data_IF_689026531802
#
_entry.id   IF_689026531802
#
_cell.length_a   1.000
_cell.length_b   1.000
_cell.length_c   1.000
_cell.angle_alpha   90.00
_cell.angle_beta   90.00
_cell.angle_gamma   90.00
#
_symmetry.space_group_name_H-M   'P 1'
#
loop_
_entity.id
_entity.type
_entity.pdbx_description
1 polymer ?
#
# COMPACT_ATOMS: atom_id res chain seq x y z
N UNK A 1 27.48 -4.59 19.83
CA UNK A 1 27.25 -3.46 20.36
C UNK A 1 26.56 -2.76 18.93
N UNK A 2 27.46 -2.46 17.82
CA UNK A 2 26.79 -2.13 16.65
C UNK A 2 25.66 -2.71 15.79
N UNK A 3 25.88 -4.38 15.05
CA UNK A 3 24.90 -4.18 15.39
C UNK A 3 23.34 -4.66 16.25
N UNK A 4 23.80 -4.13 17.80
CA UNK A 4 22.42 -4.58 18.69
C UNK A 4 21.92 -2.79 18.30
N UNK A 5 22.55 -2.10 17.92
CA UNK A 5 22.03 -0.63 17.66
C UNK A 5 21.71 -0.67 16.43
N UNK A 6 22.22 -1.18 15.52
CA UNK A 6 21.30 -1.40 13.96
C UNK A 6 19.96 -2.07 14.44
N UNK A 7 19.85 -3.30 14.97
CA UNK A 7 18.67 -3.99 15.09
C UNK A 7 17.91 -2.95 15.59
N UNK A 8 18.05 -2.69 17.06
CA UNK A 8 17.09 -1.69 17.40
C UNK A 8 16.35 -0.33 16.57
N UNK A 9 17.49 0.40 15.87
CA UNK A 9 17.05 1.43 14.81
C UNK A 9 16.47 0.58 14.02
N UNK A 10 15.80 -0.53 13.33
CA UNK A 10 15.37 -0.76 12.57
C UNK A 10 13.73 -1.62 13.20
N UNK A 11 13.87 -1.73 14.58
CA UNK A 11 12.80 -2.11 15.29
C UNK A 11 11.74 -0.82 15.60
N UNK A 12 12.73 0.46 15.58
CA UNK A 12 11.89 1.48 15.80
C UNK A 12 11.35 2.06 14.83
N UNK A 13 11.99 2.21 13.50
CA UNK A 13 11.20 2.44 12.16
C UNK A 13 10.16 1.41 11.68
N UNK A 14 10.33 0.17 12.32
CA UNK A 14 9.42 -0.74 11.81
C UNK A 14 10.16 -1.80 10.91
N UNK A 15 11.61 -2.19 10.45
CA UNK A 15 12.05 -2.95 9.58
C UNK A 15 12.16 -4.06 10.13
N UNK A 16 11.67 -5.21 9.46
CA UNK A 16 12.12 -6.54 10.36
C UNK A 16 13.55 -6.49 10.04
N UNK A 17 13.93 -6.97 10.88
CA UNK A 17 15.22 -7.75 10.29
C UNK A 17 15.75 -8.58 9.47
N UNK A 18 16.22 -8.56 8.29
CA UNK A 18 16.41 -9.62 7.44
C UNK A 18 15.54 -9.90 6.02
N UNK A 19 14.71 -8.59 6.20
CA UNK A 19 13.73 -8.66 5.25
C UNK A 19 14.16 -8.14 3.98
N UNK A 20 14.81 -7.33 3.54
CA UNK A 20 15.26 -6.52 3.03
C UNK A 20 16.24 -8.31 1.81
N UNK A 21 16.93 -8.42 2.34
CA UNK A 21 18.24 -9.86 1.94
C UNK A 21 17.17 -10.92 1.72
N UNK A 22 15.90 -11.21 2.64
CA UNK A 22 14.77 -12.29 2.29
C UNK A 22 14.54 -12.32 1.01
N UNK A 23 13.68 -10.67 0.56
CA UNK A 23 13.16 -10.42 -0.51
C UNK A 23 14.29 -10.21 -2.02
N UNK A 24 15.50 -9.81 -1.52
CA UNK A 24 16.61 -10.46 -2.51
C UNK A 24 16.96 -11.82 -2.77
N UNK A 25 17.44 -12.64 -1.64
CA UNK A 25 17.02 -13.89 -2.37
C UNK A 25 15.74 -14.56 -2.80
N UNK A 26 14.82 -13.76 -3.10
CA UNK A 26 13.69 -14.75 -3.70
C UNK A 26 13.99 -14.09 -5.21
N UNK A 27 13.65 -12.54 -5.17
CA UNK A 27 14.11 -12.22 -6.76
C UNK A 27 15.53 -12.97 -6.94
N UNK A 28 16.48 -13.13 -6.68
CA UNK A 28 17.42 -13.70 -7.48
C UNK A 28 17.20 -15.46 -7.37
N UNK A 29 16.66 -16.60 -6.85
CA UNK A 29 15.84 -17.81 -7.11
C UNK A 29 14.83 -17.01 -8.28
N UNK A 30 13.87 -16.15 -8.32
CA UNK A 30 12.62 -15.75 -9.32
C UNK A 30 13.91 -15.73 -10.97
N UNK A 31 14.39 -14.67 -10.43
CA UNK A 31 15.05 -14.84 -11.60
C UNK A 31 15.78 -15.88 -12.66
N UNK A 32 16.29 -17.20 -11.62
CA UNK A 32 17.02 -18.22 -11.60
C UNK A 32 15.86 -19.22 -12.08
N UNK A 33 14.71 -19.39 -12.07
CA UNK A 33 13.87 -20.29 -12.06
C UNK A 33 13.14 -19.21 -13.92
N UNK A 34 13.08 -18.12 -13.71
CA UNK A 34 12.62 -17.91 -14.81
C UNK A 34 13.33 -18.33 -16.17
N UNK A 35 14.99 -18.30 -15.77
CA UNK A 35 15.51 -18.99 -17.03
C UNK A 35 15.78 -19.98 -17.62
N UNK A 36 15.42 -21.14 -16.40
CA UNK A 36 14.95 -22.26 -16.96
C UNK A 36 13.45 -23.06 -17.18
N UNK A 37 12.60 -21.73 -17.33
CA UNK A 37 11.24 -21.97 -17.82
C UNK A 37 10.94 -21.43 -19.01
N UNK A 38 9.99 -22.54 -20.09
CA UNK A 38 9.55 -21.95 -21.20
C UNK A 38 8.13 -21.36 -20.84
N UNK A 39 8.01 -19.68 -21.17
CA UNK A 39 7.13 -18.91 -21.27
C UNK A 39 6.82 -19.03 -23.05
N UNK A 40 5.65 -19.10 -23.41
CA UNK A 40 4.70 -19.26 -24.63
C UNK A 40 3.74 -18.54 -24.46
N UNK A 41 3.70 -17.60 -25.58
CA UNK A 41 2.34 -16.63 -25.24
C UNK A 41 1.88 -16.10 -24.30
N UNK A 42 1.01 -14.58 -23.94
CA UNK A 42 0.65 -13.89 -22.95
C UNK A 42 -0.24 -14.65 -21.79
N UNK A 43 -0.40 -15.95 -21.10
CA UNK A 43 -0.45 -16.39 -20.45
C UNK A 43 -0.38 -16.66 -18.99
N UNK A 44 -1.22 -16.27 -18.50
CA UNK A 44 -0.68 -15.78 -16.68
C UNK A 44 -0.10 -17.24 -16.49
N UNK A 45 0.67 -17.60 -15.40
CA UNK A 45 1.59 -18.40 -14.87
C UNK A 45 2.54 -18.29 -13.52
N UNK A 46 2.54 -19.01 -12.57
CA UNK A 46 2.85 -19.26 -11.65
C UNK A 46 4.21 -19.97 -11.60
N UNK A 47 5.05 -19.73 -10.26
CA UNK A 47 6.27 -20.09 -9.49
C UNK A 47 6.01 -20.07 -8.48
N UNK A 48 6.28 -21.51 -7.60
CA UNK A 48 5.93 -22.10 -6.20
C UNK A 48 7.85 -22.15 -5.61
N UNK A 49 7.56 -21.31 -4.65
CA UNK A 49 8.93 -21.32 -3.61
C UNK A 49 8.54 -22.32 -2.54
N UNK A 50 9.54 -23.33 -2.47
CA UNK A 50 9.05 -23.66 -1.11
C UNK A 50 10.08 -22.75 0.05
N UNK A 51 10.14 -22.68 1.16
CA UNK A 51 10.45 -21.88 2.41
C UNK A 51 11.58 -22.72 3.07
N UNK A 52 12.03 -23.81 2.54
CA UNK A 52 13.12 -25.31 3.02
C UNK A 52 13.95 -24.24 4.02
N UNK A 53 13.77 -24.96 5.54
CA UNK A 53 14.95 -24.00 6.21
C UNK A 53 14.95 -22.73 6.52
N UNK A 54 14.00 -21.92 5.88
CA UNK A 54 13.39 -20.81 6.54
C UNK A 54 14.56 -19.83 5.45
N UNK A 55 14.72 -20.27 4.10
CA UNK A 55 15.04 -19.51 3.45
C UNK A 55 15.30 -17.98 2.93
N UNK A 56 13.32 -17.81 3.06
CA UNK A 56 12.94 -16.64 2.80
C UNK A 56 12.60 -16.04 4.41
N UNK A 57 12.89 -16.25 5.12
CA UNK A 57 12.43 -15.67 6.23
C UNK A 57 13.12 -14.76 7.35
N UNK A 58 12.78 -13.97 7.74
CA UNK A 58 13.13 -12.74 8.36
C UNK A 58 12.48 -12.49 9.53
N UNK A 59 13.21 -11.59 10.44
CA UNK A 59 13.12 -11.75 12.03
C UNK A 59 12.58 -12.86 12.49
N UNK A 60 11.74 -13.38 13.47
CA UNK A 60 11.43 -14.34 13.95
C UNK A 60 9.81 -15.17 13.12
N UNK A 61 10.04 -14.64 12.14
CA UNK A 61 8.86 -15.28 10.81
C UNK A 61 9.12 -16.22 10.11
N UNK A 62 8.32 -17.31 10.73
CA UNK A 62 8.99 -18.65 10.32
C UNK A 62 7.60 -19.36 9.49
N UNK A 63 6.56 -18.43 9.58
CA UNK A 63 4.90 -19.41 9.37
C UNK A 63 4.73 -19.71 8.37
N UNK A 64 5.49 -19.11 7.26
CA UNK A 64 4.97 -19.85 5.86
C UNK A 64 6.25 -20.65 5.08
N UNK A 65 5.14 -21.76 4.71
CA UNK A 65 6.31 -22.90 4.19
C UNK A 65 6.56 -22.93 2.48
N UNK A 66 5.67 -21.85 2.10
CA UNK A 66 5.59 -21.75 0.58
C UNK A 66 5.32 -20.39 0.14
N UNK A 67 6.21 -19.70 -0.80
CA UNK A 67 5.94 -18.28 -1.70
C UNK A 67 5.56 -18.96 -2.73
N UNK A 68 4.63 -18.46 -3.20
CA UNK A 68 3.90 -18.67 -5.28
C UNK A 68 4.01 -16.89 -5.46
N UNK A 69 4.70 -17.36 -6.73
CA UNK A 69 4.42 -15.39 -7.18
C UNK A 69 4.07 -15.90 -8.63
N UNK A 70 2.61 -15.20 -8.87
CA UNK A 70 1.82 -15.43 -9.83
C UNK A 70 2.25 -13.94 -10.91
N UNK A 71 2.42 -14.52 -12.14
CA UNK A 71 2.44 -13.46 -13.51
C UNK A 71 1.50 -13.18 -13.83
N UNK A 72 0.78 -12.07 -13.90
CA UNK A 72 -0.74 -11.75 -14.71
C UNK A 72 -0.56 -10.78 -15.77
N UNK A 73 -0.79 -11.05 -17.22
CA UNK A 73 -0.24 -10.24 -18.29
C UNK A 73 -1.62 -9.44 -18.24
N UNK A 74 -1.80 -8.02 -18.74
CA UNK A 74 -2.54 -7.73 -19.35
C UNK A 74 -1.82 -6.58 -20.84
N UNK A 75 -2.72 -6.70 -21.42
CA UNK A 75 -2.47 -5.59 -23.03
C UNK A 75 -2.66 -4.72 -22.70
N UNK A 76 -2.31 -3.57 -23.52
CA UNK A 76 -2.27 -2.24 -23.43
C UNK A 76 -2.42 -1.60 -24.73
N UNK A 77 -2.94 -0.76 -25.43
CA UNK A 77 -2.82 0.06 -26.75
C UNK A 77 -1.65 0.92 -26.75
N UNK A 78 -0.68 1.32 -27.24
CA UNK A 78 0.61 2.25 -27.32
C UNK A 78 -0.17 3.41 -27.74
N UNK A 79 -1.33 3.09 -28.92
CA UNK A 79 -1.65 4.47 -29.52
C UNK A 79 -2.49 4.95 -28.36
N UNK A 80 -2.74 4.99 -27.03
CA UNK A 80 -3.40 5.22 -26.09
C UNK A 80 -2.23 6.08 -25.01
N UNK A 81 -1.16 5.78 -24.82
CA UNK A 81 -0.08 5.73 -24.40
C UNK A 81 1.03 5.92 -24.92
N UNK A 82 1.02 6.93 -25.94
CA UNK A 82 2.64 7.04 -26.47
C UNK A 82 3.68 6.90 -26.23
N UNK A 83 3.90 7.32 -24.82
CA UNK A 83 4.84 7.50 -23.93
C UNK A 83 5.63 6.55 -23.54
N UNK A 84 4.59 5.05 -23.48
CA UNK A 84 4.92 3.78 -23.05
C UNK A 84 5.59 3.07 -24.13
N UNK A 85 6.94 2.23 -23.71
CA UNK A 85 7.23 1.40 -24.79
C UNK A 85 8.02 0.34 -24.03
N UNK A 86 7.30 -0.94 -24.92
CA UNK A 86 7.68 -2.64 -23.73
C UNK A 86 7.05 -2.25 -22.82
N UNK A 87 7.82 -3.38 -22.52
CA UNK A 87 6.62 -4.66 -21.14
C UNK A 87 7.38 -3.69 -19.88
N UNK A 88 5.50 -3.58 -19.38
CA UNK A 88 5.71 -2.26 -17.90
C UNK A 88 5.65 -3.02 -16.94
N UNK A 89 5.71 -2.86 -15.73
CA UNK A 89 5.40 -3.15 -14.52
C UNK A 89 4.30 -2.84 -13.79
N UNK A 90 3.08 -3.17 -13.59
CA UNK A 90 2.01 -2.05 -13.23
C UNK A 90 1.58 -2.57 -12.00
N UNK A 91 2.35 -3.26 -11.26
CA UNK A 91 2.12 -3.44 -10.01
C UNK A 91 2.43 -4.81 -9.25
N UNK A 92 2.75 -5.03 -8.11
CA UNK A 92 2.75 -5.59 -6.81
C UNK A 92 1.53 -6.13 -5.96
N UNK A 93 1.25 -7.37 -5.53
CA UNK A 93 0.52 -7.53 -4.65
C UNK A 93 0.32 -8.65 -3.67
N UNK A 94 -0.29 -8.35 -2.61
CA UNK A 94 -0.53 -10.17 -1.82
C UNK A 94 -1.52 -10.40 -1.93
N UNK A 95 -1.43 -11.84 -2.13
CA UNK A 95 -2.95 -12.11 -1.36
C UNK A 95 -2.45 -13.43 -0.68
N UNK A 96 -3.05 -13.53 0.30
CA UNK A 96 -2.61 -14.52 1.66
C UNK A 96 -3.80 -15.77 1.35
N UNK A 97 -3.55 -16.50 0.90
CA UNK A 97 -4.16 -18.22 1.04
C UNK A 97 -4.83 -18.46 2.08
N UNK A 98 -3.99 -17.61 3.50
CA UNK A 98 -4.72 -17.92 4.78
C UNK A 98 -5.97 -17.35 4.59
N UNK A 99 -7.01 -18.50 4.89
CA UNK A 99 -8.56 -18.39 4.56
C UNK A 99 -8.08 -17.73 6.34
N UNK A 100 -9.24 -16.75 6.29
CA UNK A 100 -9.86 -15.57 7.03
C UNK A 100 -10.75 -16.61 7.60
N UNK A 101 -10.70 -18.07 8.07
CA UNK A 101 -11.69 -19.19 8.73
C UNK A 101 -11.50 -18.84 10.00
N UNK A 102 -10.25 -18.39 10.98
CA UNK A 102 -10.01 -18.22 12.26
C UNK A 102 -9.90 -17.25 12.43
N UNK A 103 -10.81 -15.95 12.25
CA UNK A 103 -10.18 -14.56 13.28
C UNK A 103 -10.56 -14.53 14.90
N UNK A 104 -11.28 -15.82 15.35
CA UNK A 104 -10.87 -16.33 16.64
C UNK A 104 -10.46 -17.36 17.41
N UNK A 105 -10.21 -18.45 16.29
CA UNK A 105 -9.25 -19.28 16.61
C UNK A 105 -7.74 -19.50 15.44
N UNK A 106 -6.87 -19.37 16.58
CA UNK A 106 -5.46 -19.80 16.10
C UNK A 106 -4.95 -21.27 15.40
N UNK A 107 -5.91 -21.71 15.43
CA UNK A 107 -5.95 -23.38 15.28
C UNK A 107 -6.13 -23.81 14.09
N UNK A 108 -5.63 -24.19 12.60
CA UNK A 108 -5.07 -24.50 11.43
C UNK A 108 -4.94 -23.62 10.67
N UNK A 109 -4.04 -23.23 10.41
CA UNK A 109 -3.19 -22.89 8.93
C UNK A 109 -2.71 -23.74 8.11
N UNK A 110 -3.97 -24.72 7.44
CA UNK A 110 -3.42 -26.07 6.79
C UNK A 110 -2.60 -25.23 5.44
N UNK A 111 -2.66 -24.39 5.04
CA UNK A 111 -1.94 -23.76 3.40
C UNK A 111 -1.22 -22.82 4.00
N UNK A 112 0.39 -22.83 4.14
CA UNK A 112 0.97 -22.07 4.86
C UNK A 112 1.71 -21.34 3.50
N UNK A 113 0.71 -21.00 2.66
CA UNK A 113 1.64 -20.78 1.10
C UNK A 113 1.03 -18.71 1.29
N UNK A 114 2.19 -17.90 0.91
CA UNK A 114 1.78 -16.75 0.47
C UNK A 114 1.92 -16.42 -0.74
N UNK A 115 1.01 -16.01 -1.85
CA UNK A 115 0.84 -15.66 -2.61
C UNK A 115 0.98 -14.14 -3.39
N UNK A 116 2.27 -13.95 -3.72
CA UNK A 116 2.68 -12.42 -4.59
C UNK A 116 2.13 -12.58 -5.66
N UNK A 117 1.49 -11.07 -6.38
CA UNK A 117 1.52 -10.66 -7.85
C UNK A 117 2.52 -10.07 -8.15
N UNK A 118 2.94 -10.17 -9.40
CA UNK A 118 3.74 -9.17 -10.35
C UNK A 118 2.70 -9.31 -12.01
N UNK A 119 2.24 -7.94 -11.81
CA UNK A 119 1.24 -7.68 -13.08
C UNK A 119 2.36 -6.91 -14.05
N UNK A 120 2.38 -7.40 -15.39
CA UNK A 120 3.17 -7.02 -16.47
C UNK A 120 2.44 -6.43 -17.63
N UNK A 121 1.98 -5.43 -18.22
CA UNK A 121 1.53 -4.74 -18.79
C UNK A 121 2.30 -4.96 -20.38
N UNK A 122 1.62 -5.48 -21.17
CA UNK A 122 2.06 -5.44 -22.90
C UNK A 122 1.65 -5.01 -23.36
N UNK A 123 2.24 -4.26 -24.58
CA UNK A 123 2.09 -3.78 -25.65
C UNK A 123 1.03 -5.07 -26.34
N UNK A 124 -0.22 -4.37 -27.12
CA UNK A 124 -0.74 -5.57 -27.58
C UNK A 124 -0.40 -5.87 -29.54
N UNK A 125 0.50 -5.25 -29.40
CA UNK A 125 1.98 -4.89 -30.49
C UNK A 125 2.16 -5.86 -30.71
N UNK A 126 2.95 -6.65 -29.94
CA UNK A 126 3.46 -7.37 -28.93
C UNK A 126 2.79 -8.99 -29.02
N UNK A 127 3.12 -10.03 -30.11
CA UNK A 127 2.59 -10.57 -30.47
C UNK A 127 2.60 -12.35 -29.51
N UNK A 128 3.61 -12.22 -29.17
CA UNK A 128 4.30 -13.35 -28.16
C UNK A 128 5.79 -12.38 -27.46
N UNK A 129 5.69 -12.89 -25.90
CA UNK A 129 6.55 -12.96 -25.03
C UNK A 129 7.36 -13.95 -24.93
N UNK A 130 8.87 -13.57 -24.62
CA UNK A 130 9.49 -14.77 -24.01
C UNK A 130 9.95 -14.36 -22.49
N UNK A 131 10.84 -15.85 -22.28
CA UNK A 131 11.44 -15.52 -21.00
C UNK A 131 12.45 -14.34 -20.96
N UNK A 132 13.24 -13.88 -22.47
CA UNK A 132 14.06 -13.15 -22.31
C UNK A 132 13.20 -11.90 -22.22
N UNK A 133 12.52 -11.68 -22.43
CA UNK A 133 11.67 -10.00 -22.02
C UNK A 133 10.96 -10.18 -20.46
N UNK A 134 10.33 -11.35 -20.01
CA UNK A 134 9.86 -11.01 -18.79
C UNK A 134 11.35 -10.69 -17.79
N UNK A 135 12.51 -11.41 -17.90
CA UNK A 135 13.92 -11.63 -16.91
C UNK A 135 14.51 -10.37 -17.44
N UNK A 136 14.72 -9.87 -18.71
CA UNK A 136 14.87 -8.02 -18.61
C UNK A 136 14.42 -7.42 -18.36
N UNK A 137 12.81 -7.29 -18.57
CA UNK A 137 12.21 -6.37 -17.60
C UNK A 137 12.59 -6.39 -16.34
N UNK A 138 12.43 -7.24 -15.75
CA UNK A 138 12.59 -7.66 -14.18
C UNK A 138 14.22 -6.97 -13.84
N UNK A 139 14.99 -7.40 -14.76
CA UNK A 139 16.24 -6.88 -13.66
C UNK A 139 16.57 -5.69 -14.71
N UNK A 140 15.73 -4.71 -15.25
CA UNK A 140 16.07 -3.55 -15.37
C UNK A 140 15.11 -2.80 -14.45
N UNK A 141 14.47 -3.37 -13.65
CA UNK A 141 13.84 -2.88 -12.02
C UNK A 141 14.32 -3.50 -10.92
N UNK A 142 15.27 -4.00 -11.16
CA UNK A 142 15.56 -4.55 -9.87
C UNK A 142 15.10 -4.39 -8.61
N UNK A 143 15.87 -2.78 -8.36
CA UNK A 143 15.47 -2.10 -7.14
C UNK A 143 14.09 -2.00 -6.93
N UNK A 144 13.24 -1.73 -7.45
CA UNK A 144 11.56 -1.81 -7.29
C UNK A 144 11.24 -3.08 -7.10
N UNK A 145 11.64 -3.79 -7.89
CA UNK A 145 11.13 -5.47 -7.49
C UNK A 145 11.61 -6.07 -6.40
N UNK A 146 12.67 -5.74 -5.70
CA UNK A 146 13.32 -6.03 -4.59
C UNK A 146 12.79 -5.45 -3.10
N UNK A 147 12.44 -4.31 -3.57
CA UNK A 147 11.66 -3.05 -2.46
C UNK A 147 10.09 -3.73 -2.88
N UNK A 148 9.18 -3.96 -3.49
CA UNK A 148 8.02 -4.39 -3.99
C UNK A 148 7.96 -5.76 -3.00
N UNK A 149 8.79 -6.56 -3.09
CA UNK A 149 9.10 -8.04 -2.88
C UNK A 149 9.26 -7.60 -1.20
N UNK A 150 9.64 -7.09 -0.93
CA UNK A 150 10.04 -6.36 0.72
C UNK A 150 8.61 -5.78 1.39
N UNK A 151 7.74 -5.24 0.51
CA UNK A 151 6.68 -4.69 1.03
C UNK A 151 5.89 -5.57 1.21
N UNK A 152 5.51 -6.42 -0.12
CA UNK A 152 4.57 -7.88 0.16
C UNK A 152 4.91 -8.72 1.24
N UNK A 153 6.37 -9.30 1.13
CA UNK A 153 6.70 -9.94 2.28
C UNK A 153 6.21 -9.36 3.55
N UNK A 154 6.29 -7.67 4.12
CA UNK A 154 6.22 -7.58 5.28
C UNK A 154 4.29 -7.48 5.48
N UNK A 155 3.19 -7.36 4.58
CA UNK A 155 2.59 -7.80 4.74
C UNK A 155 2.07 -8.79 4.44
N UNK A 156 2.68 -10.12 4.52
CA UNK A 156 2.56 -11.49 5.11
C UNK A 156 2.87 -11.42 6.66
N UNK A 157 4.34 -11.08 6.92
CA UNK A 157 4.15 -10.84 8.39
C UNK A 157 3.39 -10.36 9.12
N UNK A 158 2.82 -9.14 8.80
CA UNK A 158 1.83 -8.22 9.19
C UNK A 158 0.76 -9.44 9.93
N UNK A 159 0.24 -9.67 8.54
CA UNK A 159 -1.13 -10.52 8.64
C UNK A 159 -0.92 -11.74 9.44
N UNK A 160 0.09 -12.28 9.68
CA UNK A 160 0.45 -13.32 11.00
C UNK A 160 0.23 -12.72 12.48
N UNK A 161 0.89 -11.80 12.26
CA UNK A 161 1.26 -11.39 13.92
C UNK A 161 -0.05 -10.93 14.60
N UNK A 162 -1.21 -10.17 14.17
CA UNK A 162 -2.21 -9.60 14.60
C UNK A 162 -3.45 -10.12 13.71
N UNK A 163 -4.30 -11.43 14.07
CA UNK A 163 -5.32 -11.69 13.12
C UNK A 163 -6.73 -10.66 13.70
N UNK A 164 -6.58 -10.29 14.83
CA UNK A 164 -8.21 -9.88 15.47
C UNK A 164 -7.94 -8.12 14.75
N UNK A 165 -7.17 -7.45 15.00
CA UNK A 165 -6.81 -6.31 14.48
C UNK A 165 -7.04 -5.87 12.72
N UNK A 166 -6.93 -7.20 12.14
CA UNK A 166 -7.29 -7.26 10.59
C UNK A 166 -8.63 -6.98 10.29
N UNK A 167 -9.55 -6.90 10.70
CA UNK A 167 -10.76 -6.49 10.17
C UNK A 167 -11.21 -5.03 9.81
N UNK A 168 -10.47 -4.60 10.72
CA UNK A 168 -10.56 -2.81 10.84
C UNK A 168 -9.99 -2.17 10.29
N UNK A 169 -8.50 -2.94 9.78
CA UNK A 169 -7.39 -2.56 8.76
C UNK A 169 -8.02 -3.12 7.55
N UNK A 170 -8.30 -4.16 7.36
CA UNK A 170 -8.46 -4.72 5.73
C UNK A 170 -9.98 -4.25 5.51
N UNK A 171 -11.15 -4.10 6.00
CA UNK A 171 -12.37 -4.00 5.02
C UNK A 171 -11.90 -2.63 4.71
N UNK A 172 -11.38 -1.24 5.22
CA UNK A 172 -11.08 0.13 4.46
C UNK A 172 -10.13 0.10 3.29
N UNK A 173 -9.23 -0.61 3.90
CA UNK A 173 -8.01 -0.58 3.03
C UNK A 173 -8.54 -1.21 1.44
N UNK A 174 -9.63 -2.39 1.44
CA UNK A 174 -9.87 -2.97 0.57
C UNK A 174 -10.39 -2.18 -0.55
N UNK A 175 -11.71 -1.14 0.36
CA UNK A 175 -12.71 -0.68 -0.38
C UNK A 175 -11.91 0.58 -0.47
N UNK A 176 -11.00 1.14 -0.20
CA UNK A 176 -10.28 2.61 -0.25
C UNK A 176 -9.33 2.27 -1.91
N UNK A 177 -9.18 0.48 -1.98
CA UNK A 177 -7.91 0.24 -2.93
C UNK A 177 -8.62 0.23 -4.39
N UNK A 178 -10.29 -0.20 -4.26
CA UNK A 178 -10.79 -0.23 -5.34
C UNK A 178 -11.83 0.68 -5.74
N UNK A 179 -12.19 1.55 -5.09
CA UNK A 179 -13.43 2.60 -5.06
C UNK A 179 -12.90 3.70 -6.21
N UNK A 180 -13.54 4.07 -7.13
CA UNK A 180 -12.79 5.50 -8.55
C UNK A 180 -14.32 5.74 -8.48
N UNK A 181 -14.39 7.04 -8.42
CA UNK A 181 -15.32 8.53 -8.41
C UNK A 181 -15.49 8.95 -9.65
N UNK A 182 -13.92 8.72 -10.82
CA UNK A 182 -13.65 9.44 -11.95
C UNK A 182 -13.85 10.62 -11.70
N UNK A 183 -13.12 11.66 -10.73
CA UNK A 183 -13.16 12.54 -10.48
C UNK A 183 -12.38 12.76 -9.51
N UNK A 184 -10.97 13.44 -10.71
CA UNK A 184 -9.73 12.76 -10.28
C UNK A 184 -8.94 13.63 -8.74
N UNK A 185 -9.91 14.59 -8.46
CA UNK A 185 -8.96 15.27 -6.69
C UNK A 185 -10.22 14.14 -5.62
N UNK A 186 -11.01 13.40 -6.37
CA UNK A 186 -11.91 12.83 -4.85
C UNK A 186 -11.38 11.24 -5.53
N UNK A 187 -10.64 10.98 -6.29
CA UNK A 187 -10.05 9.65 -6.23
C UNK A 187 -8.55 9.52 -6.05
N UNK A 188 -7.80 10.91 -5.81
CA UNK A 188 -7.03 11.06 -4.90
C UNK A 188 -7.12 11.30 -3.71
N UNK A 189 -7.89 11.68 -3.17
CA UNK A 189 -8.59 11.82 -1.50
C UNK A 189 -8.88 10.18 -1.17
N UNK A 190 -9.08 9.60 -2.12
CA UNK A 190 -9.47 8.22 -1.69
C UNK A 190 -8.35 7.42 -1.48
N UNK A 191 -7.26 7.65 -2.46
CA UNK A 191 -6.13 7.26 -2.48
C UNK A 191 -5.21 7.92 -0.95
N UNK A 192 -5.72 8.84 -1.15
CA UNK A 192 -4.60 8.97 0.42
C UNK A 192 -5.32 8.20 1.73
N UNK A 193 -6.67 8.23 1.84
CA UNK A 193 -7.21 7.12 3.00
C UNK A 193 -6.68 5.87 2.85
N UNK A 194 -6.70 5.48 1.42
CA UNK A 194 -5.29 3.73 1.22
C UNK A 194 -4.27 4.24 1.81
N UNK A 195 -3.55 5.00 1.51
CA UNK A 195 -2.22 4.71 1.97
C UNK A 195 -2.05 5.25 3.06
N UNK A 196 -2.80 6.13 3.33
CA UNK A 196 -2.48 6.16 5.46
C UNK A 196 -3.10 4.98 6.20
N UNK A 197 -3.97 3.85 5.64
CA UNK A 197 -4.17 2.69 6.21
C UNK A 197 -3.23 2.03 7.20
N UNK A 198 -3.38 1.33 8.18
CA UNK A 198 -2.63 0.88 9.06
C UNK A 198 -1.75 -0.28 8.29
N UNK A 199 -1.86 -0.78 7.71
CA UNK A 199 -1.40 -1.86 6.86
C UNK A 199 -0.60 -1.12 5.99
N UNK A 200 -0.74 -0.31 5.12
CA UNK A 200 0.23 0.56 4.42
C UNK A 200 1.28 1.30 4.96
N UNK A 201 1.09 1.40 6.00
CA UNK A 201 2.09 2.76 6.98
C UNK A 201 3.08 1.59 7.95
N UNK A 202 2.39 0.18 7.95
CA UNK A 202 3.49 -0.22 8.45
C UNK A 202 4.73 -1.28 7.67
N UNK A 203 4.06 -1.09 6.16
CA UNK A 203 4.94 -1.87 5.19
C UNK A 203 6.34 -0.83 4.31
N UNK A 204 5.77 0.53 4.18
CA UNK A 204 6.34 1.24 3.63
C UNK A 204 7.52 1.50 4.18
N UNK A 205 8.10 1.58 5.59
CA UNK A 205 10.01 1.44 5.97
C UNK A 205 10.18 0.44 5.54
N UNK A 206 9.98 -0.74 5.62
CA UNK A 206 10.43 -1.78 4.10
C UNK A 206 11.10 -1.89 3.04
N UNK A 207 10.15 -1.00 2.29
CA UNK A 207 10.16 -0.55 1.04
C UNK A 207 11.13 0.53 0.53
N UNK A 208 11.17 1.45 1.52
CA UNK A 208 12.25 2.07 1.15
C UNK A 208 13.72 2.08 1.68
N UNK A 209 13.65 1.49 2.85
CA UNK A 209 14.65 0.44 3.53
C UNK A 209 15.71 -0.58 2.26
N UNK A 210 14.58 -1.20 1.87
CA UNK A 210 14.67 -2.09 1.20
C UNK A 210 15.25 -1.46 -1.02
N UNK A 211 15.03 -0.59 -1.30
CA UNK A 211 15.29 0.53 -2.02
C UNK A 211 16.89 1.12 -1.58
N UNK A 212 17.25 1.25 -0.23
CA UNK A 212 18.07 2.32 -0.01
C UNK A 212 19.33 0.91 -0.16
N UNK A 213 19.37 0.07 0.31
CA UNK A 213 19.81 -1.22 0.25
C UNK A 213 20.22 -1.55 -0.88
N UNK A 214 19.59 -1.52 -2.04
CA UNK A 214 19.83 -1.73 -3.43
C UNK A 214 20.72 -1.13 -4.35
N UNK A 215 19.76 -0.16 -3.98
CA UNK A 215 20.56 1.18 -4.41
C UNK A 215 21.94 1.89 -3.93
N UNK A 216 22.27 1.11 -2.74
CA UNK A 216 23.54 1.57 -2.02
C UNK A 216 23.83 2.76 -1.22
N UNK A 217 22.46 3.38 -1.27
CA UNK A 217 22.66 4.93 -0.82
C UNK A 217 23.66 5.04 0.37
N UNK A 218 24.02 6.00 0.36
CA UNK A 218 25.11 6.39 1.44
C UNK A 218 24.59 7.66 2.24
N UNK A 219 25.10 7.46 3.49
CA UNK A 219 24.08 9.01 4.58
C UNK A 219 24.26 10.35 3.78
N UNK A 220 25.55 10.86 2.43
CA UNK A 220 25.36 12.09 1.95
C UNK A 220 24.11 11.94 1.08
N UNK A 221 23.76 11.26 0.33
CA UNK A 221 23.00 10.77 -0.87
C UNK A 221 21.73 10.87 -0.19
N UNK A 222 21.28 10.58 1.06
CA UNK A 222 20.51 10.18 1.72
C UNK A 222 19.12 10.90 1.80
N UNK A 223 19.63 12.56 1.45
CA UNK A 223 18.10 13.40 1.87
C UNK A 223 18.27 13.66 0.01
N UNK A 224 18.84 13.37 -0.69
CA UNK A 224 18.67 13.80 -1.92
C UNK A 224 17.42 12.71 -2.46
N UNK A 225 18.01 11.17 -1.88
CA UNK A 225 17.21 9.84 -1.97
C UNK A 225 15.36 9.78 -1.50
N UNK A 226 15.55 10.38 -0.18
CA UNK A 226 14.67 10.22 0.82
C UNK A 226 13.84 11.15 -0.03
N UNK A 227 13.88 12.81 -0.32
CA UNK A 227 13.19 13.95 -1.10
C UNK A 227 12.48 13.46 -2.63
N UNK A 228 13.44 12.64 -3.23
CA UNK A 228 12.79 12.26 -4.86
C UNK A 228 11.71 10.68 -4.76
N UNK A 229 11.89 10.17 -3.11
CA UNK A 229 11.28 8.40 -3.35
C UNK A 229 9.67 9.79 -3.50
N UNK A 230 8.75 8.13 -4.00
CA UNK A 230 7.71 8.73 -4.43
C UNK A 230 6.25 8.41 -3.17
N UNK A 231 6.60 7.25 -2.07
CA UNK A 231 6.19 7.39 -0.72
C UNK A 231 6.66 8.42 -0.11
N UNK A 232 7.59 9.02 0.22
CA UNK A 232 7.91 10.24 0.99
C UNK A 232 7.06 11.79 0.05
N UNK A 233 6.68 11.60 -1.45
CA UNK A 233 6.49 13.12 -2.22
C UNK A 233 4.88 12.49 -1.69
N UNK A 234 4.24 11.34 -1.79
CA UNK A 234 3.09 11.54 -1.79
C UNK A 234 2.69 11.51 0.17
N UNK A 235 3.23 11.27 0.96
CA UNK A 235 3.17 12.00 2.10
C UNK A 235 3.30 12.94 2.28
N UNK A 236 4.16 13.81 1.57
CA UNK A 236 3.54 15.48 1.64
C UNK A 236 2.40 15.90 1.17
N UNK A 237 2.26 15.36 -0.30
CA UNK A 237 0.80 16.04 -0.88
C UNK A 237 -0.84 15.31 0.06
N UNK A 238 -0.17 14.36 0.88
CA UNK A 238 -0.82 14.00 1.74
C UNK A 238 -1.48 14.94 2.61
N UNK A 239 0.01 15.32 3.67
CA UNK A 239 -0.05 16.66 4.69
C UNK A 239 -0.38 18.01 4.25
N UNK A 240 -0.38 17.96 3.12
CA UNK A 240 -1.48 19.03 2.65
C UNK A 240 -2.22 19.49 2.00
N UNK A 241 -3.32 18.44 1.99
CA UNK A 241 -4.18 17.90 1.62
C UNK A 241 -5.02 18.85 2.74
N UNK A 242 -5.94 19.81 2.12
CA UNK A 242 -7.01 20.33 2.42
C UNK A 242 -8.40 20.17 1.92
N UNK A 243 -9.56 20.02 2.83
CA UNK A 243 -10.89 19.94 2.22
C UNK A 243 -11.64 21.21 1.56
N UNK A 244 -11.15 22.59 2.07
CA UNK A 244 -11.48 23.45 1.64
C UNK A 244 -11.33 23.78 -0.01
N UNK A 245 -9.75 23.61 0.04
CA UNK A 245 -8.86 23.52 -1.64
C UNK A 245 -10.09 22.38 -2.25
N UNK A 246 -10.39 21.07 -2.11
CA UNK A 246 -11.21 20.31 -2.25
C UNK A 246 -12.24 21.00 -2.98
N UNK A 247 -12.85 21.29 -2.27
CA UNK A 247 -14.48 22.13 -2.12
C UNK A 247 -13.83 23.17 -3.33
N UNK A 248 -13.03 24.09 -3.23
CA UNK A 248 -12.75 25.05 -3.93
C UNK A 248 -12.80 24.24 -5.48
N UNK A 249 -11.99 23.41 -5.85
CA UNK A 249 -11.82 23.17 -6.82
C UNK A 249 -13.10 21.84 -7.44
N UNK A 250 -14.16 21.36 -6.56
CA UNK A 250 -14.55 20.33 -7.38
C UNK A 250 -16.08 21.67 -7.46
N UNK A 251 -15.92 22.91 -6.92
CA UNK A 251 -16.64 24.01 -7.24
C UNK A 251 -16.63 24.38 -9.11
N UNK A 252 -15.76 24.00 -9.64
CA UNK A 252 -15.01 24.32 -10.82
C UNK A 252 -15.96 23.50 -11.65
N UNK A 253 -16.44 22.21 -11.01
CA UNK A 253 -16.52 21.20 -12.08
C UNK A 253 -18.06 20.56 -11.74
N UNK A 254 -18.95 21.67 -11.75
CA UNK A 254 -20.21 21.30 -11.76
C UNK A 254 -21.03 20.31 -12.66
N UNK A 255 -20.65 19.53 -13.80
CA UNK A 255 -20.87 18.99 -14.62
C UNK A 255 -20.37 17.53 -14.40
N UNK A 256 -18.96 17.24 -13.56
CA UNK A 256 -18.52 15.89 -13.38
C UNK A 256 -19.58 15.63 -12.34
N UNK A 257 -19.81 16.32 -11.13
CA UNK A 257 -20.61 16.06 -10.38
C UNK A 257 -22.12 15.83 -10.74
N UNK A 258 -22.59 16.25 -11.22
CA UNK A 258 -23.88 15.72 -12.13
C UNK A 258 -23.92 14.56 -12.55
N UNK A 259 -22.65 14.15 -13.34
CA UNK A 259 -22.63 13.34 -14.17
C UNK A 259 -22.73 12.12 -12.66
N UNK A 260 -21.77 12.31 -11.67
CA UNK A 260 -21.30 11.57 -10.46
C UNK A 260 -22.88 10.91 -9.97
N UNK A 261 -23.27 12.21 -9.45
CA UNK A 261 -24.92 11.98 -8.48
C UNK A 261 -26.11 11.46 -9.38
N UNK A 262 -26.30 11.34 -10.61
CA UNK A 262 -27.01 10.83 -11.99
C UNK A 262 -26.80 9.43 -11.85
N UNK A 263 -25.28 9.44 -11.58
CA UNK A 263 -25.38 7.74 -12.29
C UNK A 263 -25.22 6.91 -11.08
N UNK A 264 -25.09 7.83 -9.76
CA UNK A 264 -25.10 6.79 -8.39
C UNK A 264 -26.49 6.98 -7.19
N UNK A 265 -27.46 7.60 -8.01
CA UNK A 265 -28.33 8.02 -7.22
C UNK A 265 -29.65 8.29 -8.34
N UNK A 266 -30.94 8.34 -7.58
CA UNK A 266 -32.10 9.22 -8.15
C UNK A 266 -32.53 10.49 -7.62
N UNK A 267 -31.79 10.76 -6.73
CA UNK A 267 -32.10 12.34 -6.05
C UNK A 267 -32.23 13.11 -7.18
N UNK A 268 -33.03 13.95 -6.97
CA UNK A 268 -33.03 15.63 -7.64
C UNK A 268 -31.31 16.24 -7.75
N UNK A 269 -31.08 16.56 -8.53
CA UNK A 269 -29.57 17.08 -8.33
C UNK A 269 -30.00 18.85 -7.80
N UNK A 270 -29.44 19.21 -7.10
CA UNK A 270 -29.76 20.86 -6.64
C UNK A 270 -28.92 21.79 -7.60
N UNK A 271 -29.56 23.12 -7.81
CA UNK A 271 -29.17 24.06 -8.63
C UNK A 271 -27.72 24.46 -7.57
N UNK A 272 -28.06 24.71 -6.68
CA UNK A 272 -27.17 25.60 -6.19
C UNK A 272 -26.00 24.57 -5.55
N UNK A 273 -24.78 25.10 -6.05
CA UNK A 273 -23.38 24.60 -5.94
C UNK A 273 -23.36 23.95 -4.46
N UNK A 274 -23.70 24.39 -3.37
CA UNK A 274 -22.78 24.28 -2.37
C UNK A 274 -23.59 22.92 -1.84
N UNK A 275 -25.45 23.12 -2.03
CA UNK A 275 -26.05 21.93 -1.81
C UNK A 275 -25.70 21.09 -2.87
N UNK A 276 -25.20 20.87 -3.91
CA UNK A 276 -25.01 20.00 -5.09
C UNK A 276 -23.39 19.88 -4.20
N UNK A 277 -22.54 19.84 -3.65
CA UNK A 277 -21.14 19.36 -3.20
C UNK A 277 -21.72 18.68 -1.46
N UNK A 278 -22.59 19.54 -1.47
CA UNK A 278 -22.83 18.43 0.32
C UNK A 278 -23.47 17.22 -0.19
N UNK A 279 -24.64 17.28 -1.26
CA UNK A 279 -25.62 16.10 -1.88
C UNK A 279 -24.26 15.45 -1.89
N UNK A 280 -23.12 15.66 -3.05
CA UNK A 280 -21.86 14.66 -3.51
C UNK A 280 -21.30 13.98 -2.41
N UNK A 281 -20.62 14.89 -1.15
CA UNK A 281 -19.83 14.08 -0.23
C UNK A 281 -20.74 12.96 0.90
N UNK A 282 -22.39 13.25 0.50
CA UNK A 282 -23.35 12.29 1.05
C UNK A 282 -23.11 10.91 0.51
N UNK A 283 -23.44 11.18 -0.91
CA UNK A 283 -22.91 9.96 -1.75
C UNK A 283 -22.00 8.99 -1.38
N UNK A 284 -20.24 9.70 -1.45
CA UNK A 284 -19.50 9.01 -1.33
C UNK A 284 -19.33 8.83 0.04
N UNK A 285 -19.25 9.48 1.27
CA UNK A 285 -19.56 8.40 2.78
C UNK A 285 -20.62 7.58 2.82
N UNK A 286 -21.55 7.75 2.30
CA UNK A 286 -22.68 6.32 2.23
C UNK A 286 -22.07 4.92 1.83
N UNK A 287 -21.23 5.81 0.41
CA UNK A 287 -20.80 4.59 -0.45
C UNK A 287 -20.00 3.80 -0.02
N UNK A 288 -18.69 4.95 -0.22
CA UNK A 288 -17.38 4.28 1.46
C UNK A 288 -18.10 3.41 2.54
N UNK A 289 -18.83 3.72 2.98
CA UNK A 289 -19.30 3.44 4.45
C UNK A 289 -20.15 1.90 4.16
N UNK A 290 -20.86 1.81 3.94
CA UNK A 290 -21.60 0.85 2.99
C UNK A 290 -21.00 -0.19 2.46
N UNK A 291 -19.92 -0.12 1.36
CA UNK A 291 -18.56 -1.25 1.38
C UNK A 291 -17.84 -1.41 1.94
N UNK A 292 -17.50 -0.30 3.10
CA UNK A 292 -16.76 -1.17 4.21
C UNK A 292 -16.89 -2.00 4.94
N UNK A 293 -18.70 -1.75 5.74
CA UNK A 293 -19.46 -2.64 6.55
C UNK A 293 -20.03 -4.05 5.50
N UNK A 294 -19.96 -3.71 4.60
CA UNK A 294 -19.97 -5.09 3.25
C UNK A 294 -19.30 -6.14 3.69
N UNK A 295 -18.03 -5.31 2.97
CA UNK A 295 -16.61 -5.77 3.36
C UNK A 295 -16.13 -6.77 4.38
N UNK A 296 -16.31 -5.77 6.02
CA UNK A 296 -16.47 -6.27 7.37
C UNK A 296 -16.98 -7.57 7.58
N UNK A 297 -18.48 -7.53 6.98
CA UNK A 297 -19.04 -8.84 7.15
C UNK A 297 -18.42 -9.66 6.67
N UNK A 298 -18.50 -9.58 5.14
CA UNK A 298 -17.73 -10.86 4.35
C UNK A 298 -16.78 -11.61 4.77
N UNK A 299 -15.87 -10.34 5.18
CA UNK A 299 -14.80 -11.41 6.14
C UNK A 299 -15.14 -12.07 7.27
N UNK A 300 -16.02 -11.88 8.33
CA UNK A 300 -16.41 -11.92 9.38
C UNK A 300 -17.12 -13.86 9.45
N UNK A 301 -17.50 -13.38 8.38
CA UNK A 301 -18.86 -14.64 7.88
C UNK A 301 -18.70 -15.06 6.40
N UNK A 302 -17.59 -15.50 5.85
CA UNK A 302 -16.56 -16.31 5.38
C UNK A 302 -16.75 -17.81 5.52
N UNK A 303 -16.99 -18.13 6.55
CA UNK A 303 -16.90 -19.14 7.20
C UNK A 303 -18.37 -20.52 6.84
N UNK A 304 -18.33 -21.76 6.30
CA UNK A 304 -19.28 -22.25 5.79
C UNK A 304 -20.18 -22.75 6.80
N UNK A 305 -19.94 -22.63 7.79
CA UNK A 305 -21.01 -23.42 9.20
C UNK A 305 -21.33 -21.66 9.63
N UNK A 306 -20.60 -20.76 9.35
CA UNK A 306 -21.42 -19.19 9.92
C UNK A 306 -22.69 -18.85 8.65
N UNK A 307 -22.11 -19.66 7.55
CA UNK A 307 -23.79 -19.52 6.54
C UNK A 307 -24.43 -20.27 6.72
N UNK A 308 -24.61 -21.14 7.44
CA UNK A 308 -25.43 -22.33 7.53
C UNK A 308 -26.31 -22.00 9.39
N UNK A 309 -25.72 -21.53 10.15
CA UNK A 309 -25.93 -21.46 11.56
C UNK A 309 -25.90 -19.87 12.15
N UNK A 310 -25.61 -18.84 11.17
CA UNK A 310 -25.42 -17.29 12.19
C UNK A 310 -24.19 -17.70 12.03
N UNK A 311 -23.96 -15.87 12.97
CA UNK A 311 -22.38 -15.44 13.34
C UNK A 311 -22.81 -15.96 14.80
N UNK A 312 -21.99 -15.84 15.49
CA UNK A 312 -21.76 -15.27 16.73
C UNK A 312 -21.97 -14.37 17.60
N UNK A 313 -22.26 -14.57 18.99
CA UNK A 313 -23.12 -13.24 19.22
C UNK A 313 -21.80 -12.42 19.74
N UNK A 314 -20.64 -12.95 20.05
CA UNK A 314 -19.38 -12.25 20.01
C UNK A 314 -18.95 -11.44 18.31
N UNK A 315 -19.25 -12.08 17.32
CA UNK A 315 -19.05 -11.17 16.15
C UNK A 315 -19.87 -9.97 15.50
N UNK A 316 -20.87 -10.65 16.21
CA UNK A 316 -21.97 -9.59 15.97
C UNK A 316 -22.18 -8.47 16.82
N UNK A 317 -21.64 -8.41 17.62
CA UNK A 317 -21.42 -7.23 18.90
C UNK A 317 -20.21 -6.87 18.37
N UNK A 318 -19.26 -7.03 17.51
CA UNK A 318 -18.12 -6.55 17.09
C UNK A 318 -18.48 -5.35 15.64
N UNK A 319 -19.38 -6.42 15.00
CA UNK A 319 -20.01 -5.24 13.76
C UNK A 319 -20.56 -4.69 13.98
N UNK A 320 -22.16 -4.57 14.93
CA UNK A 320 -22.88 -3.49 15.89
C UNK A 320 -22.20 -1.98 16.31
N UNK A 321 -20.74 -2.25 17.24
CA UNK A 321 -19.90 -1.82 17.66
C UNK A 321 -18.75 -0.91 16.32
N UNK A 322 -18.62 -1.47 15.35
CA UNK A 322 -17.92 -1.02 13.91
C UNK A 322 -18.64 -0.43 12.94
N UNK A 323 -19.84 -0.75 12.64
CA UNK A 323 -21.14 -0.17 12.08
C UNK A 323 -21.06 1.26 13.02
N UNK A 324 -21.55 1.54 14.15
CA UNK A 324 -21.67 2.61 14.50
C UNK A 324 -20.53 3.37 14.71
N UNK A 325 -18.94 3.09 14.71
CA UNK A 325 -18.02 4.01 14.23
C UNK A 325 -17.93 4.43 12.81
N UNK A 326 -18.22 3.41 11.72
CA UNK A 326 -18.38 3.28 10.64
C UNK A 326 -19.46 5.02 10.45
N UNK A 327 -20.57 4.64 10.57
CA UNK A 327 -21.64 5.92 10.83
C UNK A 327 -21.92 6.52 11.64
N UNK A 328 -20.68 6.85 12.21
CA UNK A 328 -20.44 8.18 13.42
C UNK A 328 -21.07 9.82 12.30
N UNK A 329 -20.50 9.39 11.23
CA UNK A 329 -20.92 10.90 10.32
C UNK A 329 -22.05 11.36 9.86
N UNK A 330 -22.55 10.19 9.88
CA UNK A 330 -23.98 10.03 9.15
C UNK A 330 -25.02 10.92 8.84
N UNK A 331 -24.97 12.00 10.22
CA UNK A 331 -25.52 13.40 9.86
C UNK A 331 -24.93 14.56 9.39
N UNK A 332 -23.64 14.18 9.45
CA UNK A 332 -23.09 15.26 8.87
C UNK A 332 -21.88 15.02 7.72
N UNK A 333 -21.50 14.28 7.10
CA UNK A 333 -21.04 13.56 6.01
C UNK A 333 -19.67 14.55 5.65
N UNK A 334 -19.66 15.78 5.98
CA UNK A 334 -18.60 16.90 5.68
C UNK A 334 -17.84 16.63 6.48
N UNK A 335 -17.58 16.69 7.94
CA UNK A 335 -17.18 16.30 9.15
C UNK A 335 -16.63 15.03 8.66
N UNK A 336 -16.77 14.20 7.88
CA UNK A 336 -15.59 12.77 7.70
C UNK A 336 -14.48 13.44 7.37
N UNK A 337 -14.73 14.20 6.10
CA UNK A 337 -13.81 14.92 5.08
C UNK A 337 -12.39 15.32 6.36
N UNK A 338 -12.87 16.40 6.60
CA UNK A 338 -12.48 17.30 7.38
C UNK A 338 -11.99 16.39 8.97
N UNK A 339 -12.69 15.31 9.15
CA UNK A 339 -11.42 14.90 10.31
C UNK A 339 -10.38 13.75 9.58
N UNK A 340 -10.91 13.51 8.06
CA UNK A 340 -9.77 12.59 7.62
C UNK A 340 -8.47 13.77 7.46
N UNK A 341 -8.93 15.24 6.82
CA UNK A 341 -7.96 15.56 6.68
C UNK A 341 -6.98 15.69 8.26
N UNK A 342 -7.17 15.59 9.01
CA UNK A 342 -6.32 16.12 10.34
C UNK A 342 -6.01 14.65 10.91
N UNK A 343 -6.32 13.59 10.52
CA UNK A 343 -5.66 12.02 10.95
C UNK A 343 -4.79 12.21 9.21
N UNK A 344 -4.96 12.57 8.15
CA UNK A 344 -4.19 12.92 7.27
C UNK A 344 -2.61 13.40 7.42
N UNK A 345 -2.87 15.10 8.29
CA UNK A 345 -2.00 15.49 8.90
C UNK A 345 -1.09 14.58 9.72
N UNK A 346 -1.75 14.11 10.93
CA UNK A 346 -1.42 13.56 12.00
C UNK A 346 -0.18 11.88 11.05
N UNK A 347 -0.96 11.50 10.27
CA UNK A 347 -0.56 10.21 10.23
C UNK A 347 0.96 10.37 9.28
N UNK A 348 0.91 10.85 8.47
CA UNK A 348 1.89 11.98 7.37
C UNK A 348 2.93 12.09 8.32
N UNK A 349 3.20 13.40 9.39
CA UNK A 349 3.96 13.65 9.69
C UNK A 349 4.98 12.59 10.53
N UNK A 350 3.79 11.66 11.01
CA UNK A 350 4.34 10.52 12.03
C UNK A 350 5.28 9.90 11.16
N UNK A 351 4.58 9.21 10.08
CA UNK A 351 5.32 8.57 9.12
C UNK A 351 6.73 9.17 8.69
N UNK A 352 6.59 10.24 8.07
CA UNK A 352 7.96 11.20 7.85
C UNK A 352 9.15 11.28 8.88
N UNK A 353 8.64 11.18 10.14
CA UNK A 353 9.61 10.73 11.07
C UNK A 353 9.77 9.80 11.49
N UNK A 354 9.46 8.81 10.99
CA UNK A 354 9.72 7.34 11.13
C UNK A 354 10.77 7.18 10.01
N UNK A 355 10.09 7.86 8.65
CA UNK A 355 11.51 7.80 7.54
C UNK A 355 12.61 7.90 7.67
N UNK A 356 12.74 9.41 8.51
CA UNK A 356 14.07 9.91 8.44
C UNK A 356 15.46 9.44 9.20
N UNK A 357 14.07 8.44 9.93
CA UNK A 357 15.37 7.55 11.24
C UNK A 357 15.72 6.50 10.23
N UNK A 358 15.62 6.45 8.98
CA UNK A 358 15.84 5.50 7.98
C UNK A 358 17.94 6.10 7.73
N UNK A 359 17.72 7.55 7.95
CA UNK A 359 19.41 8.42 7.47
C UNK A 359 20.48 7.01 8.72
N UNK A 360 20.07 6.71 9.87
CA UNK A 360 20.59 6.33 10.82
C UNK A 360 21.10 4.42 10.25
N UNK A 361 20.51 3.90 9.31
CA UNK A 361 20.75 2.83 8.52
C UNK A 361 21.56 2.75 7.55
N UNK A 362 21.33 4.23 6.99
CA UNK A 362 22.30 4.31 5.65
C UNK A 362 24.09 4.02 6.09
N UNK A 363 24.86 3.53 4.77
CA UNK A 363 25.71 3.37 4.74
C UNK A 363 26.59 4.65 4.83
N UNK A 364 27.79 4.70 5.94
CA UNK A 364 28.62 5.86 6.18
C UNK A 364 29.61 5.72 4.75
N UNK A 365 29.51 6.92 4.20
CA UNK A 365 31.19 6.80 3.03
C UNK A 365 32.25 6.91 3.93
N UNK A 366 33.16 5.71 3.46
CA UNK A 366 34.29 5.22 3.68
C UNK A 366 35.30 6.24 3.51
N UNK A 367 35.22 7.71 3.02
CA UNK A 367 36.22 8.98 3.02
C UNK A 367 35.40 9.68 3.52
N UNK A 368 34.65 10.16 4.26
CA UNK A 368 34.27 11.42 5.53
C UNK A 368 33.84 11.06 6.79
N UNK A 369 34.66 10.46 7.55
CA UNK A 369 35.28 9.83 8.86
C UNK A 369 35.80 11.19 9.75
N UNK A 370 35.43 11.97 9.19
CA UNK A 370 35.53 13.44 9.69
C UNK A 370 34.08 14.38 9.82
N UNK A 371 33.90 14.73 10.87
CA UNK A 371 32.98 15.62 11.83
C UNK A 371 31.81 15.87 11.14
N UNK A 372 30.70 15.22 11.50
CA UNK A 372 29.20 15.78 11.28
C UNK A 372 28.48 15.13 12.28
N UNK A 373 28.38 16.30 13.07
CA UNK A 373 26.93 15.96 14.00
C UNK A 373 25.49 15.40 14.06
N UNK A 374 24.34 14.26 13.77
CA UNK A 374 23.62 13.82 13.86
C UNK A 374 22.48 15.02 14.13
N UNK A 375 22.41 15.68 14.94
CA UNK A 375 21.37 16.28 15.43
C UNK A 375 21.11 17.54 14.32
N UNK A 376 21.99 17.47 13.78
CA UNK A 376 21.78 18.69 12.29
C UNK A 376 20.93 18.35 11.19
N UNK A 377 20.53 16.92 11.13
CA UNK A 377 19.83 16.35 10.66
C UNK A 377 18.85 16.52 10.77
N UNK A 378 17.89 16.36 11.89
CA UNK A 378 16.59 16.68 12.04
C UNK A 378 16.13 18.12 12.17
N UNK A 379 17.67 18.92 12.53
CA UNK A 379 16.91 20.57 12.28
C UNK A 379 17.04 20.77 11.10
N UNK A 380 17.80 20.40 10.20
CA UNK A 380 17.65 20.18 8.68
C UNK A 380 16.12 19.97 7.85
N UNK A 381 15.68 18.83 8.43
CA UNK A 381 14.15 19.02 8.04
C UNK A 381 12.95 19.16 8.62
N UNK A 382 13.91 19.66 9.62
CA UNK A 382 12.27 21.17 10.08
C UNK A 382 12.42 22.32 9.68
N UNK A 383 13.82 22.53 9.21
CA UNK A 383 13.54 23.81 8.37
C UNK A 383 13.72 23.77 7.42
N UNK A 384 13.25 22.60 6.57
CA UNK A 384 12.40 22.54 5.13
C UNK A 384 11.20 22.62 5.10
N UNK A 385 10.61 23.58 6.06
CA UNK A 385 8.80 23.69 6.50
C UNK A 385 9.14 24.98 5.10
N UNK A 386 8.24 25.22 3.89
CA UNK A 386 8.14 26.33 3.21
C UNK A 386 7.89 27.62 4.63
N UNK A 387 8.65 28.51 4.56
CA UNK A 387 8.78 29.95 5.28
C UNK A 387 7.03 30.33 4.24
N UNK A 388 6.27 30.63 4.72
CA UNK A 388 5.21 31.62 3.99
C UNK A 388 5.66 32.99 3.79
N UNK A 389 6.03 33.07 3.07
CA UNK A 389 5.92 34.49 2.39
C UNK A 389 4.70 34.66 2.66
N UNK A 390 4.45 35.65 4.05
CA UNK A 390 3.83 36.94 3.61
C UNK A 390 4.52 37.98 2.50
N UNK A 391 3.59 38.03 2.01
CA UNK A 391 3.57 39.44 1.17
C UNK A 391 1.30 39.60 0.53
#
# INVERSE_FOLDING_TARGET
>A
MRDLIKRILKEEVGVPSGIADSAKRLYLDLITRLKRKTITGNSNFNLLFKNKDGKYSFADFKNFENIKIEFVFEGYDIAENPSRSGILIMGMGHQSEAQLNDLFDLVNVTNNTTTLSITLAIPTSIPEITNKDVIKTLMDNQVMIVSSLAHELKHAYDGYKKPTEKIKNRAPYTVYSNVKTGIREVDEFIYFLYFITTIENLVRPSEIYSQMQEGNISREDFLEFISSNTTYQTLKKINNFSVDNLISTLKEKPEEIDLFISKNTNYDIPEDIDKKIELFFNIIYVELSRNILSRAHSILTNNFFESLFGVSEEKQKFLDEYETEILRFKNNPLRYFEFQEKKFKFVSEKMMKRLSKLYSLAKPNPIKLVNKDPMTFEMRMLESKPRNIKS
#
